data_IF_467420911288
#
_entry.id   IF_467420911288
#
_cell.length_a   1.000
_cell.length_b   1.000
_cell.length_c   1.000
_cell.angle_alpha   90.00
_cell.angle_beta   90.00
_cell.angle_gamma   90.00
#
_symmetry.space_group_name_H-M   'P 1'
#
loop_
_entity.id
_entity.type
_entity.pdbx_description
1 polymer ?
#
# COMPACT_ATOMS: atom_id res chain seq x y z
N UNK A 1 -24.55 1.23 -19.21
CA UNK A 1 -24.89 0.24 -18.01
C UNK A 1 -23.79 0.57 -16.73
N UNK A 2 -24.88 0.35 -15.66
CA UNK A 2 -23.90 0.93 -14.71
C UNK A 2 -23.99 -0.08 -13.19
N UNK A 3 -22.72 -0.48 -12.65
CA UNK A 3 -22.99 -0.80 -11.30
C UNK A 3 -21.64 -1.77 -11.24
N UNK A 4 -21.56 -2.43 -9.34
CA UNK A 4 -20.87 -3.53 -9.55
C UNK A 4 -20.70 -4.31 -10.15
N UNK A 5 -21.76 -5.32 -10.76
CA UNK A 5 -21.33 -6.14 -11.69
C UNK A 5 -20.54 -6.34 -13.24
N UNK A 6 -20.70 -4.70 -13.51
CA UNK A 6 -19.25 -4.28 -14.53
C UNK A 6 -18.43 -4.02 -13.96
N UNK A 7 -18.49 -3.70 -12.95
CA UNK A 7 -16.78 -2.88 -12.02
C UNK A 7 -16.44 -4.00 -11.65
N UNK A 8 -16.59 -5.33 -11.31
CA UNK A 8 -16.34 -6.24 -11.29
C UNK A 8 -15.07 -7.19 -12.44
N UNK A 9 -15.88 -7.10 -13.21
CA UNK A 9 -15.00 -8.27 -14.41
C UNK A 9 -13.96 -7.05 -14.76
N UNK A 10 -14.16 -5.92 -14.87
CA UNK A 10 -12.66 -5.11 -15.44
C UNK A 10 -12.15 -4.70 -14.71
N UNK A 11 -11.98 -4.61 -13.05
CA UNK A 11 -11.31 -4.81 -11.95
C UNK A 11 -10.28 -6.26 -12.52
N UNK A 12 -11.03 -7.60 -12.17
CA UNK A 12 -10.67 -9.02 -12.19
C UNK A 12 -9.72 -8.68 -13.59
N UNK A 13 -10.12 -8.51 -14.83
CA UNK A 13 -9.16 -8.07 -16.18
C UNK A 13 -7.97 -7.13 -15.72
N UNK A 14 -8.17 -6.27 -15.01
CA UNK A 14 -6.69 -5.36 -14.62
C UNK A 14 -5.73 -6.22 -13.92
N UNK A 15 -6.26 -6.72 -13.05
CA UNK A 15 -5.46 -7.71 -11.90
C UNK A 15 -4.37 -8.73 -13.00
N UNK A 16 -5.38 -9.52 -13.77
CA UNK A 16 -4.48 -10.75 -14.42
C UNK A 16 -3.74 -10.02 -15.32
N UNK A 17 -4.04 -8.81 -15.81
CA UNK A 17 -2.77 -8.19 -17.27
C UNK A 17 -1.65 -7.66 -15.90
N UNK A 18 -2.36 -6.72 -14.65
CA UNK A 18 -0.84 -6.75 -13.57
C UNK A 18 -0.13 -7.85 -13.38
N UNK A 19 -0.98 -8.84 -12.79
CA UNK A 19 0.04 -10.06 -12.58
C UNK A 19 0.52 -10.70 -14.02
N UNK A 20 0.42 -10.41 -15.10
CA UNK A 20 1.30 -11.16 -16.19
C UNK A 20 2.49 -10.25 -16.19
N UNK A 21 2.26 -9.12 -16.29
CA UNK A 21 2.95 -8.00 -16.21
C UNK A 21 4.12 -8.05 -15.45
N UNK A 22 3.87 -8.60 -13.75
CA UNK A 22 4.68 -8.82 -12.79
C UNK A 22 5.39 -10.30 -13.03
N UNK A 23 4.90 -10.96 -13.18
CA UNK A 23 5.52 -12.08 -14.07
C UNK A 23 6.51 -12.06 -15.33
N UNK A 24 6.42 -11.73 -15.81
CA UNK A 24 7.26 -11.02 -17.43
C UNK A 24 8.05 -10.19 -17.48
N UNK A 25 7.53 -9.13 -16.22
CA UNK A 25 8.91 -8.26 -15.82
C UNK A 25 10.04 -8.71 -14.99
N UNK A 26 9.22 -8.87 -13.44
CA UNK A 26 10.20 -9.29 -12.37
C UNK A 26 10.33 -10.33 -12.52
N UNK A 27 9.72 -11.58 -13.03
CA UNK A 27 10.23 -12.81 -12.53
C UNK A 27 9.37 -13.42 -11.66
N UNK A 28 8.37 -12.78 -10.72
CA UNK A 28 7.86 -13.04 -9.25
C UNK A 28 6.30 -13.78 -9.34
N UNK A 29 5.71 -14.63 -8.67
CA UNK A 29 4.53 -14.93 -9.41
C UNK A 29 4.21 -14.42 -7.64
N UNK A 30 3.06 -13.22 -8.11
CA UNK A 30 3.05 -12.02 -7.15
C UNK A 30 1.76 -12.68 -6.59
N UNK A 31 1.62 -12.69 -5.31
CA UNK A 31 0.96 -13.04 -3.90
C UNK A 31 -0.62 -12.47 -4.28
N UNK A 32 -1.66 -12.55 -3.43
CA UNK A 32 -2.74 -11.52 -3.50
C UNK A 32 -2.51 -10.15 -3.26
N UNK A 33 -1.99 -10.20 -1.79
CA UNK A 33 -1.27 -8.92 -1.20
C UNK A 33 -0.66 -8.24 -2.52
N UNK A 34 0.26 -8.16 -2.71
CA UNK A 34 1.14 -7.76 -4.30
C UNK A 34 0.18 -7.08 -5.25
N UNK A 35 -0.86 -7.96 -5.46
CA UNK A 35 -1.64 -7.58 -6.65
C UNK A 35 -2.66 -6.42 -6.34
N UNK A 36 -3.06 -6.85 -5.11
CA UNK A 36 -4.19 -5.64 -4.27
C UNK A 36 -2.85 -4.59 -4.46
N UNK A 37 -1.86 -4.16 -3.21
CA UNK A 37 -1.51 -3.34 -3.45
C UNK A 37 -0.83 -2.57 -5.14
N UNK A 38 -0.57 -3.00 -5.78
CA UNK A 38 -0.56 -2.60 -7.51
C UNK A 38 -1.46 -1.82 -7.86
N UNK A 39 -2.70 -2.42 -7.38
CA UNK A 39 -4.23 -1.89 -8.15
C UNK A 39 -4.25 -0.50 -7.28
N UNK A 40 -4.61 -0.43 -5.75
CA UNK A 40 -4.83 0.44 -5.17
C UNK A 40 -3.00 1.70 -4.99
N UNK A 41 -2.30 1.16 -5.56
CA UNK A 41 -1.29 1.69 -5.93
C UNK A 41 -1.43 2.97 -7.24
N UNK A 42 -2.11 2.00 -7.58
CA UNK A 42 -2.25 2.89 -9.51
C UNK A 42 -3.28 3.42 -9.27
N UNK A 43 -4.23 3.27 -8.11
CA UNK A 43 -5.47 4.20 -8.37
C UNK A 43 -5.83 5.57 -8.67
N UNK A 44 -6.60 6.20 -9.51
CA UNK A 44 -7.07 7.66 -9.76
C UNK A 44 -7.63 7.83 -8.91
N UNK A 45 -7.69 10.07 -8.61
CA UNK A 45 -8.43 10.94 -8.68
C UNK A 45 -9.21 10.90 -6.82
N UNK A 46 -8.19 10.16 -5.77
CA UNK A 46 -8.64 10.65 -4.78
C UNK A 46 -7.15 10.68 -3.99
N UNK A 47 -7.36 11.18 -2.74
CA UNK A 47 -6.04 11.26 -1.99
C UNK A 47 -6.15 10.76 -0.65
N UNK A 48 -6.56 9.24 -0.76
CA UNK A 48 -6.27 8.30 0.16
C UNK A 48 -8.23 7.56 -0.14
N UNK A 49 -8.33 6.91 0.85
CA UNK A 49 -9.74 6.08 0.80
C UNK A 49 -10.84 7.25 1.34
N UNK A 50 -11.87 6.87 0.49
CA UNK A 50 -13.47 7.79 1.11
C UNK A 50 -14.28 5.98 0.73
N UNK A 51 -15.49 6.50 1.45
CA UNK A 51 -16.60 5.55 1.48
C UNK A 51 -17.21 5.64 0.26
N UNK A 52 -16.92 6.95 -0.17
CA UNK A 52 -18.27 6.81 -1.79
C UNK A 52 -17.59 5.86 -2.94
N UNK A 53 -15.99 6.34 -2.96
CA UNK A 53 -15.18 5.97 -4.26
C UNK A 53 -14.21 4.56 -3.31
N UNK A 54 -13.84 4.17 -2.41
CA UNK A 54 -12.96 3.46 -2.03
C UNK A 54 -11.67 4.22 -2.51
N UNK A 55 -10.78 3.67 -2.95
CA UNK A 55 -9.30 3.78 -3.29
C UNK A 55 -9.44 4.39 -4.53
N UNK A 56 -10.56 4.65 -5.35
CA UNK A 56 -10.28 5.37 -6.56
C UNK A 56 -10.62 4.43 -7.70
N UNK A 57 -10.64 5.30 -8.90
CA UNK A 57 -10.86 4.66 -10.60
C UNK A 57 -9.66 3.75 -10.70
N UNK A 58 -9.38 2.60 -11.01
CA UNK A 58 -8.58 1.65 -11.20
C UNK A 58 -8.10 1.87 -12.81
N UNK A 59 -6.70 1.59 -12.65
CA UNK A 59 -5.46 2.64 -13.54
C UNK A 59 -4.77 1.19 -14.24
N UNK A 60 -4.67 0.69 -15.04
CA UNK A 60 -3.82 -0.67 -15.39
C UNK A 60 -2.73 0.15 -15.55
N UNK A 61 -2.48 1.34 -16.53
CA UNK A 61 -1.47 2.11 -16.73
C UNK A 61 -0.88 2.90 -15.55
N UNK A 62 -1.17 3.31 -14.50
CA UNK A 62 -0.63 3.73 -13.35
C UNK A 62 -0.22 3.16 -12.35
N UNK A 63 -0.80 1.25 -12.51
CA UNK A 63 -0.45 0.31 -11.92
C UNK A 63 1.12 -0.08 -12.16
N UNK A 64 1.23 -0.38 -13.61
CA UNK A 64 2.46 -0.73 -13.92
C UNK A 64 3.54 0.06 -14.44
N UNK A 65 3.00 1.43 -14.96
CA UNK A 65 4.29 2.58 -15.38
C UNK A 65 4.48 3.54 -13.81
N UNK A 66 5.37 3.05 -13.51
CA UNK A 66 6.02 4.24 -12.18
C UNK A 66 6.23 3.79 -11.14
N UNK A 67 6.06 2.41 -11.10
CA UNK A 67 6.30 1.14 -9.37
C UNK A 67 8.04 1.01 -9.69
N UNK A 68 8.31 1.77 -8.78
CA UNK A 68 9.83 1.68 -8.48
C UNK A 68 10.11 0.81 -7.53
N UNK A 69 9.51 0.19 -6.37
CA UNK A 69 9.55 -0.38 -5.22
C UNK A 69 8.12 -1.74 -5.42
N UNK A 70 9.27 -2.71 -5.41
CA UNK A 70 8.59 -4.27 -4.87
C UNK A 70 8.98 -5.22 -4.28
N UNK A 71 7.85 -5.20 -3.00
CA UNK A 71 8.56 -6.43 -2.58
C UNK A 71 7.17 -7.31 -1.93
N UNK A 72 7.56 -8.48 -1.79
CA UNK A 72 6.37 -9.77 -1.45
C UNK A 72 7.23 -10.97 -0.92
N UNK A 73 8.48 -10.40 -0.38
CA UNK A 73 8.86 -11.97 0.17
C UNK A 73 9.42 -11.49 1.64
N UNK A 74 9.10 -10.40 2.38
CA UNK A 74 9.77 -10.01 3.62
C UNK A 74 8.72 -10.34 4.37
N UNK A 75 9.02 -10.06 5.91
CA UNK A 75 8.14 -10.38 6.78
C UNK A 75 8.45 -9.89 7.65
N UNK A 76 7.69 -9.44 9.45
CA UNK A 76 7.97 -9.12 10.44
C UNK A 76 7.31 -9.21 11.33
N UNK A 77 7.75 -9.74 12.32
CA UNK A 77 7.16 -9.78 13.76
C UNK A 77 7.35 -8.56 14.63
N UNK A 78 6.42 -9.06 15.53
CA UNK A 78 6.17 -8.31 17.16
C UNK A 78 6.86 -7.12 17.28
N UNK A 79 6.71 -6.20 17.21
CA UNK A 79 8.33 -4.78 17.39
C UNK A 79 9.62 -5.07 16.46
N UNK A 80 9.24 -6.21 15.12
CA UNK A 80 10.18 -5.64 14.30
C UNK A 80 9.98 -4.31 13.23
N UNK A 81 10.75 -4.01 12.69
CA UNK A 81 10.68 -3.42 11.33
C UNK A 81 11.62 -3.49 10.33
N UNK A 82 11.09 -3.51 9.16
CA UNK A 82 11.81 -3.69 7.85
C UNK A 82 11.92 -1.78 7.23
N UNK A 83 12.70 -1.73 6.88
CA UNK A 83 13.48 -0.61 6.15
C UNK A 83 13.67 -0.70 4.48
N UNK A 84 12.82 0.67 4.09
CA UNK A 84 12.98 0.47 2.48
C UNK A 84 13.36 1.86 1.94
N UNK A 85 14.04 2.17 0.70
CA UNK A 85 14.11 3.60 0.35
C UNK A 85 13.66 3.95 -1.19
N UNK A 86 13.07 5.03 -1.12
CA UNK A 86 12.55 5.13 -2.70
C UNK A 86 12.92 6.45 -2.86
N UNK A 87 13.96 6.68 -3.89
CA UNK A 87 14.54 8.25 -4.76
C UNK A 87 13.04 8.79 -5.60
N UNK A 88 12.82 10.15 -4.84
CA UNK A 88 11.89 11.14 -5.85
C UNK A 88 12.73 12.11 -6.76
N UNK A 89 13.00 11.71 -8.20
CA UNK A 89 13.33 12.56 -8.56
C UNK A 89 12.36 14.33 -9.59
N UNK A 90 11.29 13.49 -9.18
CA UNK A 90 10.60 14.69 -9.59
C UNK A 90 9.35 15.01 -9.12
N UNK A 91 9.39 16.22 -8.51
CA UNK A 91 8.09 17.04 -7.59
C UNK A 91 6.85 16.64 -8.03
N UNK A 92 6.48 16.61 -9.55
CA UNK A 92 5.63 17.02 -10.21
C UNK A 92 4.58 15.63 -10.72
N UNK A 93 4.81 14.40 -9.61
CA UNK A 93 4.04 13.74 -9.63
C UNK A 93 3.86 13.43 -7.96
N UNK A 94 2.62 13.22 -7.70
CA UNK A 94 2.86 12.61 -6.31
C UNK A 94 3.53 10.76 -5.71
N UNK A 95 4.03 11.30 -4.98
CA UNK A 95 5.07 9.54 -4.37
C UNK A 95 4.21 9.14 -3.53
N UNK A 96 3.56 8.00 -4.14
CA UNK A 96 2.15 7.16 -3.34
C UNK A 96 3.44 5.27 -2.31
N UNK A 97 2.99 5.23 -1.83
CA UNK A 97 3.30 3.92 -0.98
C UNK A 97 2.05 3.40 -0.88
N UNK A 98 2.04 1.80 -0.92
CA UNK A 98 0.82 0.99 -0.39
C UNK A 98 2.04 -0.35 0.25
N UNK A 99 1.18 -0.62 1.37
CA UNK A 99 1.76 -1.46 2.11
C UNK A 99 -0.01 -2.13 2.34
N UNK A 100 0.62 -3.82 1.98
CA UNK A 100 -1.09 -4.65 1.91
C UNK A 100 -0.27 -6.24 2.82
N UNK A 101 -1.12 -6.56 3.49
CA UNK A 101 -0.70 -7.86 3.99
C UNK A 101 -2.24 -8.63 3.99
N UNK A 102 -2.20 -10.01 3.71
CA UNK A 102 -3.07 -11.25 3.87
C UNK A 102 -3.11 -11.25 5.51
N UNK A 103 -3.66 -10.90 6.16
CA UNK A 103 -4.12 -11.25 7.59
C UNK A 103 -4.18 -12.87 7.85
N UNK A 104 -4.19 -12.92 9.38
CA UNK A 104 -4.53 -14.30 9.87
C UNK A 104 -5.93 -13.95 10.28
N UNK A 105 -6.58 -15.19 9.90
CA UNK A 105 -8.07 -15.42 10.48
C UNK A 105 -8.46 -15.15 11.37
N UNK A 106 -9.28 -13.79 11.71
CA UNK A 106 -9.88 -13.80 13.02
C UNK A 106 -10.76 -14.67 13.22
N UNK A 107 -11.37 -14.69 14.71
CA UNK A 107 -12.19 -15.50 15.05
C UNK A 107 -13.55 -14.55 14.92
N UNK A 108 -14.60 -15.36 14.71
CA UNK A 108 -15.94 -14.79 14.65
C UNK A 108 -16.40 -13.81 16.20
N UNK A 109 -16.03 -14.42 17.26
CA UNK A 109 -16.34 -13.84 18.05
C UNK A 109 -15.34 -12.73 18.60
N UNK A 110 -14.52 -12.30 17.88
CA UNK A 110 -14.18 -11.09 18.07
C UNK A 110 -14.25 -9.81 17.80
N UNK A 111 -14.33 -8.56 18.23
CA UNK A 111 -15.03 -7.07 17.98
C UNK A 111 -14.07 -6.48 16.60
N UNK A 112 -12.98 -6.49 16.47
CA UNK A 112 -11.96 -6.57 15.38
C UNK A 112 -11.92 -7.50 14.71
N UNK A 113 -11.80 -7.26 13.37
CA UNK A 113 -11.12 -8.09 12.56
C UNK A 113 -9.99 -8.23 11.97
N UNK A 114 -9.34 -6.83 12.29
CA UNK A 114 -7.82 -7.12 12.48
C UNK A 114 -7.15 -7.52 13.07
N UNK A 115 -6.37 -8.29 13.39
CA UNK A 115 -5.35 -9.87 14.37
C UNK A 115 -3.98 -9.52 14.19
N UNK A 116 -3.02 -9.19 13.02
CA UNK A 116 -1.70 -8.94 12.72
C UNK A 116 -2.07 -7.65 12.50
N UNK A 117 -1.42 -6.40 13.23
CA UNK A 117 -1.58 -4.85 13.05
C UNK A 117 0.17 -4.18 12.47
N UNK A 118 -0.18 -4.17 10.80
CA UNK A 118 1.45 -3.31 10.70
C UNK A 118 1.46 -1.69 10.39
N UNK A 119 2.39 -1.22 10.89
CA UNK A 119 2.35 0.66 10.76
C UNK A 119 3.46 0.63 9.30
N UNK A 120 3.17 1.18 8.24
CA UNK A 120 3.35 1.87 7.66
C UNK A 120 3.96 3.52 7.58
N UNK A 121 5.17 3.67 8.22
CA UNK A 121 5.87 4.95 7.90
C UNK A 121 7.06 5.27 6.77
N UNK A 122 6.31 6.86 6.56
CA UNK A 122 7.33 7.05 5.54
C UNK A 122 8.25 8.44 6.33
N UNK A 123 9.37 8.95 5.84
CA UNK A 123 10.31 10.12 6.29
C UNK A 123 10.53 10.92 4.70
N UNK A 124 10.43 12.25 5.14
CA UNK A 124 11.25 12.67 4.39
C UNK A 124 12.12 13.13 4.08
N UNK A 125 13.24 13.16 3.06
CA UNK A 125 14.29 13.26 2.79
C UNK A 125 15.37 14.29 3.57
N UNK A 126 14.83 14.86 4.35
CA UNK A 126 14.95 15.83 5.11
C UNK A 126 14.78 15.40 6.56
N UNK A 127 13.94 14.52 6.98
CA UNK A 127 13.63 14.52 7.99
C UNK A 127 12.27 15.49 8.71
N UNK A 128 12.13 15.84 8.01
CA UNK A 128 10.88 17.57 8.66
C UNK A 128 9.59 16.82 8.72
N UNK A 129 9.00 15.75 7.75
CA UNK A 129 8.05 15.43 7.70
C UNK A 129 7.89 14.13 7.67
N UNK A 130 7.00 13.14 9.00
CA UNK A 130 7.12 12.07 9.12
C UNK A 130 5.72 11.58 8.43
N UNK A 131 5.47 10.70 7.63
CA UNK A 131 3.85 10.01 7.25
C UNK A 131 3.35 9.19 7.34
N UNK A 132 2.26 8.99 8.44
CA UNK A 132 1.72 7.60 8.67
C UNK A 132 0.55 6.71 7.88
N UNK A 133 0.80 5.69 7.42
CA UNK A 133 -0.41 4.74 6.77
C UNK A 133 -1.76 5.52 7.12
N UNK A 134 -2.61 5.72 6.14
CA UNK A 134 -3.60 6.27 6.15
C UNK A 134 -4.29 7.25 6.44
N UNK A 135 -2.92 8.52 7.07
CA UNK A 135 -3.56 9.68 7.70
C UNK A 135 -3.65 10.59 6.31
N UNK A 136 -4.31 11.24 5.58
CA UNK A 136 -4.44 11.48 4.57
C UNK A 136 -4.61 13.25 4.57
N UNK A 137 -4.80 13.52 5.95
CA UNK A 137 -4.80 14.86 6.75
C UNK A 137 -3.53 15.81 7.17
N UNK A 138 -4.07 17.02 6.79
CA UNK A 138 -2.79 17.94 7.60
C UNK A 138 -3.33 18.75 8.84
N UNK A 139 -2.74 18.46 9.90
CA UNK A 139 -1.19 17.97 9.86
C UNK A 139 -1.38 16.76 10.16
N UNK A 140 0.05 15.82 9.88
CA UNK A 140 -0.04 14.22 9.48
C UNK A 140 0.26 14.35 11.21
N UNK A 141 -0.54 13.45 11.48
CA UNK A 141 0.19 12.89 12.91
C UNK A 141 0.31 11.69 13.20
N UNK A 142 0.49 11.11 14.80
CA UNK A 142 1.35 9.61 14.60
C UNK A 142 -0.27 8.70 14.98
N UNK A 143 -1.63 8.99 14.23
CA UNK A 143 -2.45 8.11 14.49
C UNK A 143 -2.94 7.17 14.24
N UNK A 144 -2.09 5.91 14.09
CA UNK A 144 -2.38 5.13 13.35
C UNK A 144 -3.29 4.10 12.83
N UNK A 145 -3.71 3.48 11.75
CA UNK A 145 -4.47 2.47 11.50
C UNK A 145 -4.39 1.66 12.33
N UNK A 146 -5.43 1.18 13.17
CA UNK A 146 -5.58 -0.22 13.98
C UNK A 146 -7.12 -0.90 13.03
N UNK A 147 -7.15 -1.00 12.17
CA UNK A 147 -8.53 -1.68 11.51
C UNK A 147 -8.35 -2.27 10.77
N UNK A 148 -7.72 -1.53 9.69
CA UNK A 148 -7.48 -1.96 8.19
C UNK A 148 -6.05 -3.22 7.62
N UNK A 149 -6.02 -3.90 7.23
CA UNK A 149 -5.14 -4.63 6.18
C UNK A 149 -4.21 -3.74 5.23
N UNK A 150 -4.56 -2.80 4.77
CA UNK A 150 -4.32 -2.13 3.69
C UNK A 150 -3.91 -0.90 4.43
N UNK A 151 -2.63 0.29 4.03
CA UNK A 151 -1.82 1.19 4.75
C UNK A 151 -1.25 1.75 3.31
N UNK A 152 -1.54 2.92 3.08
CA UNK A 152 -1.43 3.80 2.08
C UNK A 152 -0.81 5.55 2.38
N UNK A 153 0.00 5.68 1.58
CA UNK A 153 0.62 7.32 1.81
C UNK A 153 0.63 7.60 0.13
N UNK A 154 0.19 9.23 0.41
CA UNK A 154 0.13 10.11 -0.76
C UNK A 154 0.92 11.01 -0.07
N UNK A 155 1.71 11.25 -1.25
CA UNK A 155 2.37 13.07 -1.08
C UNK A 155 2.36 13.55 -2.16
N UNK A 156 1.37 14.23 -2.70
CA UNK A 156 1.28 14.68 -3.72
C UNK A 156 2.17 16.19 -4.64
N UNK A 157 3.16 17.13 -3.60
CA UNK A 157 4.02 17.44 -3.82
C UNK A 157 5.16 17.21 -3.29
N UNK A 158 5.99 15.89 -3.18
CA UNK A 158 6.61 15.35 -2.66
C UNK A 158 8.29 16.12 -2.65
N UNK A 159 9.46 16.39 -2.33
CA UNK A 159 10.04 17.51 -2.20
C UNK A 159 11.73 16.13 -3.04
N UNK A 160 11.97 16.41 -3.99
CA UNK A 160 13.58 15.69 -4.05
C UNK A 160 14.66 15.19 -3.49
N UNK A 161 14.55 14.02 -3.34
CA UNK A 161 15.82 13.25 -2.39
C UNK A 161 14.91 11.70 -2.19
N UNK A 162 15.94 11.66 -0.92
CA UNK A 162 15.22 9.96 -0.89
C UNK A 162 14.51 9.93 0.91
N UNK A 163 13.57 9.29 0.41
CA UNK A 163 12.42 9.04 1.45
C UNK A 163 12.92 7.13 1.91
N UNK A 164 12.66 7.56 3.52
CA UNK A 164 12.48 6.46 4.32
C UNK A 164 11.28 5.55 4.59
N UNK A 165 11.33 4.79 4.11
CA UNK A 165 10.11 3.39 4.16
C UNK A 165 10.29 2.81 5.59
N UNK A 166 8.88 2.76 6.36
CA UNK A 166 9.38 1.71 7.48
C UNK A 166 7.89 1.20 7.71
N UNK A 167 8.28 -0.15 7.41
CA UNK A 167 7.15 -1.50 7.85
C UNK A 167 7.54 -2.22 9.20
N UNK A 168 6.53 -1.76 10.28
CA UNK A 168 6.30 -1.86 11.63
C UNK A 168 5.73 -2.74 11.87
N UNK A 169 6.10 -4.31 12.80
CA UNK A 169 5.40 -5.23 13.10
C UNK A 169 4.54 -4.45 14.34
N UNK A 170 3.46 -3.24 14.57
CA UNK A 170 3.16 -2.60 15.99
C UNK A 170 2.42 -4.30 16.87
N UNK A 171 1.49 -5.01 16.31
CA UNK A 171 0.85 -6.28 16.70
C UNK A 171 0.89 -7.42 16.30
N UNK A 172 1.89 -8.23 16.43
CA UNK A 172 1.85 -9.51 15.31
C UNK A 172 1.70 -11.19 16.08
N UNK A 173 0.39 -11.03 17.01
CA UNK A 173 0.35 -12.29 17.61
C UNK A 173 0.55 -13.88 17.21
N UNK A 174 0.56 -13.27 15.55
CA UNK A 174 0.65 -14.76 15.00
C UNK A 174 1.23 -14.98 13.80
N UNK A 175 2.37 -14.19 14.06
CA UNK A 175 3.92 -13.76 13.27
C UNK A 175 4.72 -15.25 12.74
N UNK A 176 5.49 -15.11 11.98
CA UNK A 176 5.84 -13.49 11.19
C UNK A 176 4.87 -13.09 10.04
N UNK A 177 4.44 -11.74 9.97
CA UNK A 177 3.36 -11.73 9.24
C UNK A 177 4.08 -10.57 7.87
N UNK A 178 3.93 -11.55 6.57
CA UNK A 178 4.27 -11.47 5.30
C UNK A 178 3.55 -10.11 4.62
N UNK A 179 4.25 -9.24 4.00
CA UNK A 179 3.64 -8.20 3.52
C UNK A 179 3.99 -8.20 2.15
N UNK A 180 3.33 -7.22 1.03
CA UNK A 180 3.53 -6.76 -0.03
C UNK A 180 3.44 -5.00 0.32
N UNK A 181 4.89 -4.56 -0.45
CA UNK A 181 5.20 -2.97 -0.29
C UNK A 181 5.08 -2.62 -1.59
N UNK A 182 4.40 -1.57 -2.33
CA UNK A 182 4.32 -1.25 -3.40
C UNK A 182 4.65 0.55 -3.54
N UNK A 183 5.86 1.28 -4.34
CA UNK A 183 6.14 2.21 -4.07
C UNK A 183 6.23 2.86 -5.66
N UNK A 184 5.49 3.96 -5.97
CA UNK A 184 5.42 4.50 -7.37
C UNK A 184 6.03 6.47 -6.87
#
# INVERSE_FOLDING_TARGET
MNGTSMATPITSGTVALIREHIVKTYNINPSAALLKAFVINGALGQNGYSQDQGWGKVSLYDSIFGTRIINDTDSVSEGESQTYTISCIRSNRPLKITLVWSDYPASAQNAAALVNDLDLIVTAPDGSVTYYGNDFTVPYDSDFDRTNNVENIIINNPVEGTYTIEVLGHSVPHGPQPFALVGS
#
